data_IF_394509845997
#
_entry.id   IF_394509845997
#
_cell.length_a   1.000
_cell.length_b   1.000
_cell.length_c   1.000
_cell.angle_alpha   90.00
_cell.angle_beta   90.00
_cell.angle_gamma   90.00
#
_symmetry.space_group_name_H-M   'P 1'
#
loop_
_entity.id
_entity.type
_entity.pdbx_description
1 polymer ?
#
# COMPACT_ATOMS: atom_id res chain seq x y z
N UNK A 1 14.74 7.64 5.89
CA UNK A 1 14.01 6.51 4.59
C UNK A 1 13.40 7.80 3.77
N UNK A 2 13.81 7.46 2.71
CA UNK A 2 13.24 8.23 1.46
C UNK A 2 12.10 7.52 0.82
N UNK A 3 11.14 8.49 -0.11
CA UNK A 3 10.21 8.09 -0.38
C UNK A 3 9.89 6.66 -1.23
N UNK A 4 11.12 7.07 -2.24
CA UNK A 4 11.63 6.63 -3.37
C UNK A 4 12.46 5.34 -2.75
N UNK A 5 12.99 4.64 -1.25
CA UNK A 5 13.48 3.69 -1.08
C UNK A 5 11.79 2.71 -0.63
N UNK A 6 10.67 3.70 -0.21
CA UNK A 6 9.49 2.93 -0.25
C UNK A 6 8.92 2.41 -1.31
N UNK A 7 8.94 3.25 -2.55
CA UNK A 7 8.08 3.24 -3.73
C UNK A 7 9.22 1.44 -3.99
N UNK A 8 10.63 0.71 -3.84
CA UNK A 8 10.89 -0.32 -4.35
C UNK A 8 10.63 -1.54 -3.53
N UNK A 9 9.74 -0.94 -2.13
CA UNK A 9 9.72 -1.85 -1.32
C UNK A 9 7.95 -2.96 -1.63
N UNK A 10 8.53 -4.46 -1.71
CA UNK A 10 7.46 -5.10 -1.96
C UNK A 10 6.10 -4.99 -0.16
N UNK A 11 4.81 -4.98 -0.29
CA UNK A 11 3.85 -4.51 0.72
C UNK A 11 3.52 -6.13 0.68
N UNK A 12 3.27 -6.90 1.67
CA UNK A 12 2.84 -8.23 1.97
C UNK A 12 2.15 -8.28 3.15
N UNK A 13 0.83 -8.57 2.72
CA UNK A 13 -0.37 -9.25 3.88
C UNK A 13 0.58 -9.93 4.72
N UNK A 14 0.66 -9.98 6.02
CA UNK A 14 1.32 -11.21 6.88
C UNK A 14 0.09 -12.60 7.61
N UNK A 15 -1.63 -11.76 7.45
CA UNK A 15 -2.60 -13.25 7.32
C UNK A 15 -2.65 -13.84 6.59
N UNK A 16 -2.32 -13.59 5.26
CA UNK A 16 -2.08 -14.86 3.81
C UNK A 16 -0.86 -14.70 3.16
N UNK A 17 -0.13 -13.67 3.45
CA UNK A 17 0.99 -14.19 2.49
C UNK A 17 1.10 -13.55 1.24
N UNK A 18 0.30 -12.19 1.17
CA UNK A 18 -0.42 -12.60 -0.88
C UNK A 18 0.51 -10.89 -0.75
N UNK A 19 1.28 -11.08 -1.81
CA UNK A 19 1.93 -10.02 -2.17
C UNK A 19 0.94 -8.85 -2.79
N UNK A 20 0.99 -7.56 -2.05
CA UNK A 20 -0.47 -6.57 -2.71
C UNK A 20 0.44 -5.54 -3.35
N UNK A 21 1.54 -5.58 -3.76
CA UNK A 21 2.12 -4.72 -4.51
C UNK A 21 3.22 -3.70 -3.95
N UNK A 22 3.80 -2.97 -4.83
CA UNK A 22 4.76 -2.04 -4.55
C UNK A 22 4.19 -0.61 -3.80
N UNK A 23 4.89 0.17 -2.86
CA UNK A 23 4.20 1.32 -2.83
C UNK A 23 4.28 2.64 -3.37
N UNK A 24 3.18 3.22 -4.23
CA UNK A 24 2.89 3.83 -5.59
C UNK A 24 2.74 5.74 -5.11
N UNK A 25 2.05 5.66 -3.40
CA UNK A 25 2.14 7.08 -2.98
C UNK A 25 1.80 7.15 -1.52
N UNK A 26 1.91 8.29 -0.88
CA UNK A 26 1.47 8.43 0.43
C UNK A 26 0.30 9.07 0.63
N UNK A 27 -0.52 8.76 1.96
CA UNK A 27 -1.60 9.79 2.11
C UNK A 27 -0.90 10.77 3.52
N UNK A 28 -0.99 11.89 3.55
CA UNK A 28 0.09 12.42 4.58
C UNK A 28 -0.85 13.27 5.08
N UNK A 29 -1.02 13.79 5.96
CA UNK A 29 -1.72 15.04 7.11
C UNK A 29 -1.25 16.25 6.74
N UNK A 30 -2.15 17.00 6.34
CA UNK A 30 -1.68 18.45 5.73
C UNK A 30 -1.46 19.14 6.90
N UNK A 31 -1.72 18.48 7.85
CA UNK A 31 -1.68 19.76 9.40
C UNK A 31 -0.46 19.36 10.73
N UNK A 32 -0.15 18.30 10.06
CA UNK A 32 0.79 18.00 10.95
C UNK A 32 2.04 17.12 10.35
N UNK A 33 1.98 16.83 8.94
CA UNK A 33 2.85 16.40 8.43
C UNK A 33 3.45 14.70 8.35
N UNK A 34 2.72 14.09 9.29
CA UNK A 34 2.43 12.78 9.55
C UNK A 34 2.03 12.01 8.31
N UNK A 35 2.54 10.76 8.18
CA UNK A 35 1.76 9.79 7.16
C UNK A 35 0.86 9.20 7.81
N UNK A 36 -0.04 9.25 7.10
CA UNK A 36 -1.48 8.42 7.36
C UNK A 36 -1.43 6.92 7.05
N UNK A 37 -1.25 7.01 6.07
CA UNK A 37 -1.52 5.52 5.25
C UNK A 37 0.01 5.51 3.99
N UNK A 38 0.12 4.01 3.70
CA UNK A 38 0.79 3.61 2.00
C UNK A 38 -0.77 3.72 1.19
N UNK A 39 -0.39 3.74 0.09
CA UNK A 39 -1.00 3.98 -1.19
C UNK A 39 -0.34 2.79 -1.87
N UNK A 40 -1.30 1.71 -2.12
CA UNK A 40 -0.69 0.69 -2.92
C UNK A 40 -1.72 0.01 -4.17
N UNK A 41 -1.12 -0.06 -5.49
CA UNK A 41 -2.32 0.09 -6.27
C UNK A 41 -2.68 -1.23 -6.29
N UNK A 42 -4.14 -1.46 -6.62
CA UNK A 42 -4.34 -2.84 -6.70
C UNK A 42 -4.57 -3.33 -7.60
N UNK A 43 -4.45 -4.78 -8.45
CA UNK A 43 -4.64 -5.65 -9.39
C UNK A 43 -4.97 -4.96 -10.07
N UNK A 44 -4.18 -4.42 -11.52
CA UNK A 44 -4.68 -4.14 -12.68
C UNK A 44 -5.51 -4.92 -13.50
N UNK A 45 -6.79 -5.10 -14.24
CA UNK A 45 -7.37 -5.97 -14.92
C UNK A 45 -6.20 -6.27 -16.17
N UNK A 46 -5.48 -7.13 -16.59
CA UNK A 46 -4.77 -7.30 -17.65
C UNK A 46 -6.07 -7.67 -18.84
N UNK A 47 -6.98 -7.02 -19.32
CA UNK A 47 -7.88 -6.91 -20.65
C UNK A 47 -8.42 -6.07 -21.18
N UNK A 48 -7.36 -5.13 -21.89
CA UNK A 48 -7.83 -4.20 -22.62
C UNK A 48 -7.84 -2.61 -22.54
N UNK A 49 -8.77 -2.52 -21.32
CA UNK A 49 -8.95 -1.02 -20.42
C UNK A 49 -8.61 -0.90 -19.18
N UNK A 50 -7.68 0.54 -19.20
CA UNK A 50 -7.15 0.82 -18.55
C UNK A 50 -7.58 1.67 -16.67
N UNK A 51 -8.48 0.90 -16.38
CA UNK A 51 -8.67 1.66 -15.22
C UNK A 51 -8.36 0.60 -13.89
N UNK A 52 -7.40 1.27 -13.33
CA UNK A 52 -7.63 0.45 -11.82
C UNK A 52 -8.75 0.70 -11.08
N UNK A 53 -9.40 -0.50 -10.42
CA UNK A 53 -10.52 -0.35 -10.43
C UNK A 53 -10.61 0.51 -8.52
N UNK A 54 -9.71 0.06 -7.97
CA UNK A 54 -9.17 -0.08 -6.75
C UNK A 54 -7.79 0.58 -6.56
N UNK A 55 -7.26 1.24 -5.15
CA UNK A 55 -5.85 1.70 -4.42
C UNK A 55 -6.54 0.88 -3.02
N UNK A 56 -5.62 0.83 -2.68
CA UNK A 56 -4.96 0.00 -1.25
C UNK A 56 -4.63 0.80 -0.18
N UNK A 57 -5.36 1.60 0.74
CA UNK A 57 -5.12 2.34 1.65
C UNK A 57 -4.59 1.48 2.94
N UNK A 58 -3.74 1.55 2.79
CA UNK A 58 -3.00 0.42 4.42
C UNK A 58 -2.34 1.78 5.54
N UNK A 59 -3.19 1.58 6.53
CA UNK A 59 -3.23 2.63 7.60
C UNK A 59 -1.40 2.35 8.14
N UNK A 60 -0.75 3.57 8.21
CA UNK A 60 0.61 3.61 8.89
C UNK A 60 0.51 2.31 10.27
N UNK A 61 -0.36 2.66 10.96
CA UNK A 61 -0.34 2.08 12.03
C UNK A 61 -1.02 0.32 12.15
N UNK A 62 -0.83 -0.40 10.98
CA UNK A 62 -1.20 -1.11 10.56
C UNK A 62 0.05 -1.86 10.11
N UNK A 63 1.06 -1.16 9.43
CA UNK A 63 2.64 -1.66 9.32
C UNK A 63 3.38 -2.66 10.09
N UNK A 64 3.37 -4.06 10.28
CA UNK A 64 4.18 -4.38 11.24
C UNK A 64 5.34 -4.62 11.34
N UNK A 65 6.52 -4.18 9.75
CA UNK A 65 8.36 -4.16 9.92
C UNK A 65 7.91 -3.80 8.57
N UNK A 66 9.40 -2.72 8.22
CA UNK A 66 9.83 -2.17 7.25
C UNK A 66 11.09 -2.59 6.85
N UNK A 67 11.26 -3.79 6.64
CA UNK A 67 12.56 -4.36 5.63
C UNK A 67 13.47 -3.86 5.33
N UNK A 68 14.42 -4.23 4.44
CA UNK A 68 15.16 -3.64 3.21
C UNK A 68 14.85 -4.06 2.05
N UNK A 69 13.73 -4.82 1.59
CA UNK A 69 12.91 -5.25 0.53
C UNK A 69 11.46 -5.31 0.50
N UNK A 70 11.03 -5.53 1.76
CA UNK A 70 9.60 -5.52 2.09
C UNK A 70 9.28 -4.76 2.77
N UNK A 71 8.14 -4.24 2.83
CA UNK A 71 7.02 -3.99 4.16
C UNK A 71 5.74 -4.94 4.49
N UNK A 72 5.98 -5.53 5.58
CA UNK A 72 4.88 -6.72 5.71
C UNK A 72 3.64 -5.72 7.03
N UNK A 73 2.27 -5.80 6.45
CA UNK A 73 1.06 -5.51 6.91
C UNK A 73 0.14 -6.45 7.45
N UNK A 74 -0.48 -5.88 8.29
CA UNK A 74 -1.57 -6.93 8.81
C UNK A 74 -2.99 -6.18 8.67
N UNK A 75 -3.69 -6.32 7.38
CA UNK A 75 -4.72 -5.68 7.12
C UNK A 75 -6.34 -6.90 6.51
N UNK A 76 -7.29 -6.36 6.82
CA UNK A 76 -8.32 -6.94 5.84
C UNK A 76 -8.30 -5.96 4.77
N UNK A 77 -7.76 -6.42 3.74
CA UNK A 77 -8.01 -6.27 2.55
C UNK A 77 -8.96 -5.67 2.20
N UNK A 78 -10.26 -5.78 2.10
CA UNK A 78 -11.72 -5.39 1.63
C UNK A 78 -11.60 -4.28 2.33
N UNK A 79 -11.53 -3.98 3.95
CA UNK A 79 -11.04 -3.16 4.41
C UNK A 79 -10.43 -1.40 4.32
N UNK A 80 -9.51 -1.89 3.27
CA UNK A 80 -8.00 -1.37 3.01
C UNK A 80 -8.52 -0.74 1.47
N UNK A 81 -9.66 -1.25 0.60
CA UNK A 81 -10.12 -0.89 -0.63
C UNK A 81 -10.92 0.34 -0.60
N UNK A 82 -10.07 1.38 -1.25
CA UNK A 82 -10.71 2.58 -2.21
C UNK A 82 -11.02 2.57 -3.64
N UNK A 83 -11.86 2.99 -3.88
CA UNK A 83 -12.64 3.34 -4.97
C UNK A 83 -12.06 4.07 -5.82
N UNK A 84 -10.87 4.33 -6.91
CA UNK A 84 -10.52 5.54 -7.61
C UNK A 84 -11.58 5.95 -8.12
#
# INVERSE_FOLDING_TARGET
MRFCDLTEKEVINVCDCKCLGNVHDLDIDECDGRIRALIVPGPGKWFGCFCREFELFIPWCKIVRIGPDIILVDIDEKEAKHKV
#
